data_IF_262642838022
#
_entry.id   IF_262642838022
#
_cell.length_a   1.000
_cell.length_b   1.000
_cell.length_c   1.000
_cell.angle_alpha   90.00
_cell.angle_beta   90.00
_cell.angle_gamma   90.00
#
_symmetry.space_group_name_H-M   'P 1'
#
loop_
_entity.id
_entity.type
_entity.pdbx_description
1 polymer ?
#
# COMPACT_ATOMS: atom_id res chain seq x y z
N UNK A 1 3.70 -9.99 -3.42
CA UNK A 1 2.38 -9.17 -4.04
C UNK A 1 2.22 -9.15 -5.01
N UNK A 2 0.96 -9.22 -6.07
CA UNK A 2 0.62 -8.69 -7.12
C UNK A 2 -0.91 -8.85 -7.15
N UNK A 3 -1.63 -8.07 -8.15
CA UNK A 3 -2.56 -7.80 -8.38
C UNK A 3 -3.09 -8.61 -9.14
N UNK A 4 -2.75 -9.42 -10.32
CA UNK A 4 -2.99 -10.40 -11.49
C UNK A 4 -4.05 -9.91 -12.42
N UNK A 5 -4.04 -8.54 -12.87
CA UNK A 5 -4.93 -8.01 -13.38
C UNK A 5 -5.06 -8.71 -14.91
N UNK A 6 -6.78 -9.00 -15.09
CA UNK A 6 -7.60 -9.70 -15.73
C UNK A 6 -7.86 -11.03 -14.95
N UNK A 7 -7.35 -11.45 -13.98
CA UNK A 7 -7.48 -12.59 -12.89
C UNK A 7 -8.52 -12.10 -11.62
N UNK A 8 -7.42 -11.19 -11.20
CA UNK A 8 -8.08 -9.61 -10.35
C UNK A 8 -8.81 -8.65 -10.90
N UNK A 9 -9.24 -8.02 -10.32
CA UNK A 9 -10.21 -7.09 -10.88
C UNK A 9 -9.97 -5.24 -10.70
N UNK A 10 -8.84 -5.58 -9.81
CA UNK A 10 -8.30 -4.29 -9.39
C UNK A 10 -6.80 -4.23 -9.58
N UNK A 11 -6.57 -2.56 -10.26
CA UNK A 11 -4.65 -2.72 -10.13
C UNK A 11 -4.13 -2.03 -8.98
N UNK A 12 -5.09 -1.80 -8.23
CA UNK A 12 -4.67 -0.91 -6.87
C UNK A 12 -4.33 -1.41 -6.04
N UNK A 13 -3.20 -1.60 -5.30
CA UNK A 13 -2.84 -2.28 -4.53
C UNK A 13 -2.39 -2.03 -2.99
N UNK A 14 -3.13 -0.69 -2.95
CA UNK A 14 -3.46 -0.99 -1.55
C UNK A 14 -4.69 -1.79 -1.35
N UNK A 15 -5.51 -2.12 -1.98
CA UNK A 15 -6.58 -3.12 -2.19
C UNK A 15 -6.13 -3.81 -1.87
N UNK A 16 -5.31 -4.63 -2.36
CA UNK A 16 -4.37 -5.82 -2.02
C UNK A 16 -3.99 -6.26 -1.22
N UNK A 17 -3.28 -5.51 -0.12
CA UNK A 17 -2.90 -5.20 1.37
C UNK A 17 -4.21 -5.40 2.34
N UNK A 18 -5.32 -4.60 2.21
CA UNK A 18 -6.25 -4.54 2.86
C UNK A 18 -6.86 -6.12 2.52
N UNK A 19 -7.14 -6.70 1.27
CA UNK A 19 -7.68 -8.19 1.03
C UNK A 19 -6.64 -8.98 1.69
N UNK A 20 -5.24 -9.27 1.34
CA UNK A 20 -4.37 -10.00 2.24
C UNK A 20 -4.51 -10.05 3.43
N UNK A 21 -4.75 -8.86 4.46
CA UNK A 21 -4.95 -9.19 5.96
C UNK A 21 -6.45 -9.91 5.85
N UNK A 22 -7.17 -9.46 5.51
CA UNK A 22 -8.88 -10.26 5.85
C UNK A 22 -8.43 -11.73 5.05
N UNK A 23 -8.01 -12.26 4.28
CA UNK A 23 -7.62 -13.45 3.46
C UNK A 23 -6.83 -14.14 4.23
N UNK A 24 -6.22 -13.53 5.42
CA UNK A 24 -5.64 -14.37 6.14
C UNK A 24 -6.05 -14.56 7.24
N UNK A 25 -7.33 -14.00 7.78
CA UNK A 25 -8.45 -14.17 8.61
C UNK A 25 -9.41 -15.13 8.47
N UNK A 26 -9.40 -15.12 7.46
CA UNK A 26 -10.34 -16.26 6.86
C UNK A 26 -9.52 -17.54 6.89
N UNK A 27 -8.54 -17.80 5.99
CA UNK A 27 -7.71 -19.01 6.30
C UNK A 27 -7.54 -19.73 7.58
N UNK A 28 -7.32 -19.00 8.85
CA UNK A 28 -6.50 -19.30 9.86
C UNK A 28 -8.17 -19.97 10.12
N UNK A 29 -9.55 -19.88 10.08
CA UNK A 29 -10.80 -20.58 10.27
C UNK A 29 -10.55 -21.76 10.50
N UNK A 30 -10.02 -22.41 9.54
CA UNK A 30 -9.63 -23.57 8.92
C UNK A 30 -8.33 -24.06 9.30
N UNK A 31 -7.72 -23.07 9.42
CA UNK A 31 -5.86 -23.23 9.73
C UNK A 31 -5.24 -22.75 11.15
N UNK A 32 -6.32 -22.93 12.28
CA UNK A 32 -5.69 -22.25 13.07
C UNK A 32 -4.19 -22.37 14.15
N UNK A 33 -3.76 -23.42 13.39
CA UNK A 33 -2.22 -22.99 13.69
C UNK A 33 -1.26 -22.19 12.95
N UNK A 34 -2.31 -21.46 11.80
CA UNK A 34 -1.49 -20.18 10.97
C UNK A 34 -1.64 -19.16 11.35
N UNK A 35 -0.29 -18.02 11.49
CA UNK A 35 -0.65 -16.56 12.21
C UNK A 35 -1.33 -15.64 11.03
N UNK A 36 -2.09 -15.06 11.62
CA UNK A 36 -2.70 -13.73 10.79
C UNK A 36 -1.32 -13.25 10.62
N UNK A 37 -1.88 -12.30 9.26
CA UNK A 37 -0.95 -11.17 8.77
C UNK A 37 -1.22 -9.99 9.51
N UNK A 38 -0.47 -9.52 9.95
CA UNK A 38 -0.96 -7.87 10.48
C UNK A 38 -0.84 -6.83 8.56
N UNK A 39 -1.22 -5.60 9.57
CA UNK A 39 -0.55 -4.71 8.33
C UNK A 39 0.51 -4.09 8.07
N UNK A 40 1.55 -4.35 8.60
CA UNK A 40 2.58 -3.60 8.62
C UNK A 40 3.18 -5.49 7.39
N UNK A 41 3.06 -5.96 7.31
CA UNK A 41 3.30 -7.53 7.22
C UNK A 41 2.51 -7.80 5.43
N UNK A 42 1.68 -7.22 5.82
CA UNK A 42 0.77 -6.95 3.94
C UNK A 42 1.33 -5.99 3.28
N UNK A 43 1.85 -4.76 4.43
CA UNK A 43 2.77 -3.85 3.35
C UNK A 43 4.05 -4.23 3.19
N UNK A 44 4.46 -5.06 4.02
CA UNK A 44 5.92 -5.17 3.55
C UNK A 44 5.72 -6.18 2.35
N UNK A 45 4.67 -7.11 2.32
CA UNK A 45 4.93 -7.61 0.73
C UNK A 45 4.25 -7.03 -0.43
N UNK A 46 3.75 -6.02 -0.08
CA UNK A 46 3.66 -4.92 -1.20
C UNK A 46 4.88 -4.38 -1.64
N UNK A 47 5.75 -3.75 -0.59
CA UNK A 47 7.15 -2.87 -0.91
C UNK A 47 8.51 -3.61 -0.85
N UNK A 48 8.79 -3.23 0.39
CA UNK A 48 10.29 -3.56 0.95
C UNK A 48 10.40 -5.51 0.33
N UNK A 49 9.73 -5.97 0.75
CA UNK A 49 9.72 -7.34 0.65
C UNK A 49 10.03 -7.87 -1.04
N UNK A 50 9.36 -7.64 -1.72
CA UNK A 50 9.48 -7.88 -3.60
C UNK A 50 10.30 -7.30 -3.80
N UNK A 51 10.57 -5.43 -3.45
CA UNK A 51 10.96 -4.56 -3.83
C UNK A 51 12.50 -5.27 -4.04
N UNK A 52 12.79 -5.88 -3.08
CA UNK A 52 14.35 -6.99 -3.36
C UNK A 52 14.53 -7.20 -4.64
N UNK A 53 13.75 -7.52 -5.35
CA UNK A 53 13.70 -8.20 -6.65
C UNK A 53 13.98 -7.35 -7.86
N UNK A 54 14.26 -6.27 -7.42
CA UNK A 54 13.97 -4.95 -8.54
C UNK A 54 15.58 -4.12 -8.29
N UNK A 55 16.06 -4.24 -6.62
CA UNK A 55 17.82 -3.76 -5.96
C UNK A 55 17.22 -3.17 -4.85
N UNK A 56 17.70 -2.01 -4.60
CA UNK A 56 17.53 -1.36 -3.08
C UNK A 56 16.02 -0.32 -3.30
N UNK A 57 14.68 -1.08 -2.74
CA UNK A 57 13.56 -0.14 -4.05
C UNK A 57 12.45 -0.48 -2.55
N UNK A 58 11.47 0.03 -2.28
CA UNK A 58 10.48 -0.37 -1.49
C UNK A 58 10.79 0.50 0.35
N UNK A 59 11.84 1.22 0.70
CA UNK A 59 11.98 1.07 2.10
C UNK A 59 12.69 2.92 1.74
N UNK A 60 12.71 3.09 2.79
CA UNK A 60 13.13 4.43 2.73
C UNK A 60 14.29 4.62 4.30
N UNK A 61 15.67 4.01 3.44
CA UNK A 61 16.47 3.54 3.98
C UNK A 61 17.46 4.46 3.34
N UNK A 62 18.87 4.84 3.70
CA UNK A 62 19.85 5.02 2.74
C UNK A 62 20.33 4.18 2.10
N UNK A 63 20.53 4.51 0.94
CA UNK A 63 21.29 3.92 -0.70
C UNK A 63 20.00 2.67 -1.37
N UNK A 64 18.87 3.30 -0.50
CA UNK A 64 17.41 2.98 -1.54
C UNK A 64 17.08 4.08 -2.73
N UNK A 65 16.35 3.59 -3.75
CA UNK A 65 16.09 4.68 -4.48
C UNK A 65 14.58 4.73 -3.94
N UNK A 66 14.94 6.50 -4.32
CA UNK A 66 13.49 7.43 -3.86
C UNK A 66 12.30 6.82 -4.77
N UNK A 67 11.42 6.03 -4.27
CA UNK A 67 10.41 5.42 -4.83
C UNK A 67 9.36 5.80 -3.88
N UNK A 68 8.48 6.62 -4.19
CA UNK A 68 7.46 7.16 -2.81
C UNK A 68 6.00 6.91 -3.69
N UNK A 69 5.08 7.14 -2.70
CA UNK A 69 3.65 8.12 -3.08
C UNK A 69 3.43 9.18 -2.19
N UNK A 70 2.75 10.10 -2.25
CA UNK A 70 2.22 11.18 -1.71
C UNK A 70 0.69 10.96 -1.29
N UNK A 71 0.57 10.80 -0.19
CA UNK A 71 -0.79 10.42 -0.02
C UNK A 71 -1.66 11.06 1.37
N UNK A 72 -2.71 11.84 0.50
CA UNK A 72 -3.27 12.56 1.52
C UNK A 72 -5.20 12.06 1.76
N UNK A 73 -5.38 11.75 2.70
CA UNK A 73 -6.92 11.09 3.20
C UNK A 73 -7.71 12.16 4.04
N UNK A 74 -7.16 13.42 4.20
CA UNK A 74 -7.92 14.01 5.07
C UNK A 74 -9.34 14.37 4.32
N UNK A 75 -10.25 14.26 4.29
CA UNK A 75 -11.66 14.31 3.55
C UNK A 75 -11.96 15.74 4.88
N UNK A 76 -12.04 15.62 6.08
CA UNK A 76 -12.87 16.36 6.80
C UNK A 76 -11.50 17.85 7.11
N UNK A 77 -10.79 18.16 6.56
CA UNK A 77 -9.57 19.28 6.74
C UNK A 77 -8.84 19.38 8.00
N UNK A 78 -9.14 17.92 8.33
CA UNK A 78 -7.68 17.77 9.17
C UNK A 78 -8.62 17.69 10.65
N UNK A 79 -10.29 18.04 10.55
CA UNK A 79 -10.98 18.25 12.11
C UNK A 79 -10.72 16.78 12.57
N UNK A 80 -10.28 15.84 12.15
CA UNK A 80 -9.78 14.42 12.98
C UNK A 80 -8.69 14.23 13.34
N UNK A 81 -8.09 14.55 14.42
CA UNK A 81 -6.45 14.02 14.57
C UNK A 81 -6.45 12.66 14.03
N UNK A 82 -5.42 12.21 13.28
CA UNK A 82 -5.14 11.09 13.10
C UNK A 82 -3.46 10.69 13.38
N UNK A 83 -2.62 9.70 13.50
CA UNK A 83 -1.75 9.40 13.79
C UNK A 83 -1.25 9.27 12.07
N UNK A 84 -0.21 9.35 11.54
CA UNK A 84 0.49 8.78 10.18
C UNK A 84 0.66 7.36 9.86
N UNK A 85 -0.07 6.39 10.89
CA UNK A 85 -0.48 5.24 11.00
C UNK A 85 -1.89 5.18 10.75
N UNK A 86 -2.19 5.50 11.19
CA UNK A 86 -3.99 5.66 11.17
C UNK A 86 -4.55 6.01 9.73
N UNK A 87 -3.40 6.72 9.19
CA UNK A 87 -4.02 7.35 7.72
C UNK A 87 -3.81 6.90 6.86
N UNK A 88 -2.22 6.21 7.60
CA UNK A 88 -1.71 4.74 6.19
C UNK A 88 -2.97 3.73 6.51
N UNK A 89 -3.26 3.37 7.65
CA UNK A 89 -4.84 2.64 7.44
C UNK A 89 -6.00 2.76 6.95
N UNK A 90 -6.32 3.76 6.94
CA UNK A 90 -7.44 4.52 6.42
C UNK A 90 -7.17 4.51 4.90
N UNK A 91 -5.94 4.74 4.06
CA UNK A 91 -5.63 4.59 2.85
C UNK A 91 -5.73 3.69 2.36
N UNK A 92 -5.13 2.39 3.08
CA UNK A 92 -5.29 1.32 2.54
C UNK A 92 -6.33 0.37 2.42
N UNK A 93 -7.93 0.88 3.21
CA UNK A 93 -8.78 -0.04 3.48
C UNK A 93 -10.02 1.20 2.84
N UNK A 94 -10.13 2.29 2.64
CA UNK A 94 -11.13 3.02 1.96
C UNK A 94 -10.30 4.32 0.91
N UNK A 95 -8.86 4.45 1.11
CA UNK A 95 -8.50 5.29 -0.07
C UNK A 95 -8.54 4.70 -1.80
N UNK A 96 -8.10 5.60 -2.28
CA UNK A 96 -8.42 5.53 -3.66
C UNK A 96 -7.47 6.33 -4.31
N UNK A 97 -6.85 6.35 -6.07
CA UNK A 97 -6.05 6.88 -6.84
C UNK A 97 -6.41 8.39 -6.28
N UNK A 98 -7.39 9.25 -6.05
CA UNK A 98 -7.45 10.37 -5.91
C UNK A 98 -6.84 11.01 -4.54
N UNK A 99 -6.84 9.83 -3.53
CA UNK A 99 -5.76 10.15 -2.40
C UNK A 99 -4.32 10.46 -2.52
N UNK A 100 -3.66 10.23 -3.75
CA UNK A 100 -2.39 10.12 -4.20
C UNK A 100 -1.63 11.43 -4.81
N UNK A 101 -1.08 12.21 -4.24
CA UNK A 101 -1.20 13.52 -4.53
C UNK A 101 0.23 13.47 -6.03
N UNK A 102 0.92 12.66 -5.32
CA UNK A 102 2.10 12.82 -5.95
C UNK A 102 2.84 11.68 -6.20
N UNK A 103 3.70 11.11 -7.05
CA UNK A 103 4.29 9.78 -7.31
C UNK A 103 5.58 10.13 -7.76
N UNK A 104 6.60 9.81 -6.91
CA UNK A 104 8.37 9.70 -7.54
C UNK A 104 8.93 8.23 -7.81
N UNK A 105 9.73 8.15 -8.73
CA UNK A 105 10.19 6.93 -8.89
C UNK A 105 12.05 7.32 -9.33
N UNK A 106 12.87 7.02 -8.53
CA UNK A 106 13.88 7.20 -8.39
C UNK A 106 14.27 8.44 -8.20
N UNK A 107 13.43 9.22 -7.52
CA UNK A 107 13.26 10.49 -6.84
C UNK A 107 12.99 11.62 -8.10
N UNK A 108 12.74 10.99 -8.93
CA UNK A 108 12.12 12.16 -10.09
C UNK A 108 10.41 12.15 -10.12
N UNK A 109 9.98 13.44 -9.97
CA UNK A 109 7.94 13.38 -10.31
C UNK A 109 7.49 12.62 -11.23
N UNK A 110 6.44 11.43 -11.04
CA UNK A 110 6.12 10.81 -12.19
C UNK A 110 4.58 11.72 -12.23
N UNK A 111 4.25 12.58 -13.33
CA UNK A 111 3.02 13.30 -13.75
C UNK A 111 1.49 11.81 -13.92
N UNK A 112 0.63 12.52 -13.52
CA UNK A 112 -0.36 11.72 -13.41
C UNK A 112 -1.02 11.11 -14.82
N UNK A 113 -0.96 9.98 -15.01
CA UNK A 113 -0.70 9.33 -16.80
C UNK A 113 -2.48 9.44 -17.47
N UNK A 114 -3.46 10.28 -16.38
CA UNK A 114 -4.17 10.71 -17.46
C UNK A 114 -4.79 12.30 -16.55
N UNK A 115 -4.55 13.17 -17.53
CA UNK A 115 -5.82 14.90 -17.39
C UNK A 115 -7.43 13.87 -16.45
N UNK A 116 -7.38 14.62 -15.72
CA UNK A 116 -8.99 14.91 -15.02
C UNK A 116 -10.12 15.83 -15.86
#
# INVERSE_FOLDING_TARGET
>A
MASDVAGGHAAAMNRHVAATVGLSKLRALDHPEERLLSLPEALYLATKGPGEFFGKVGSFEPGYDFDALVVDVDELDGRLSRTPFEKLEQFLYDGDDRDILARYSRGSLVEKPFTE
#
